data_IF_729303114234
#
_entry.id   IF_729303114234
#
_cell.length_a   1.000
_cell.length_b   1.000
_cell.length_c   1.000
_cell.angle_alpha   90.00
_cell.angle_beta   90.00
_cell.angle_gamma   90.00
#
_symmetry.space_group_name_H-M   'P 1'
#
loop_
_entity.id
_entity.type
_entity.pdbx_description
1 polymer ?
#
# COMPACT_ATOMS: atom_id res chain seq x y z
N UNK A 1 -16.41 26.19 -6.58
CA UNK A 1 -15.59 25.76 -5.23
C UNK A 1 -14.79 25.50 -5.49
N UNK A 2 -13.70 25.85 -5.54
CA UNK A 2 -12.27 24.35 -5.49
C UNK A 2 -12.16 24.00 -4.53
N UNK A 3 -11.95 22.70 -4.95
CA UNK A 3 -12.03 21.68 -4.16
C UNK A 3 -10.64 21.28 -3.50
N UNK A 4 -9.97 21.49 -2.62
CA UNK A 4 -8.74 21.06 -1.67
C UNK A 4 -8.05 19.84 -2.61
N UNK A 5 -7.01 19.97 -2.93
CA UNK A 5 -5.90 18.57 -3.53
C UNK A 5 -5.71 17.90 -1.74
N UNK A 6 -6.27 16.69 -1.64
CA UNK A 6 -6.36 15.79 -0.64
C UNK A 6 -4.84 15.03 -0.92
N UNK A 7 -4.19 14.36 0.50
CA UNK A 7 -3.13 13.93 0.08
C UNK A 7 -4.21 12.44 1.38
N UNK A 8 -3.97 11.33 0.78
CA UNK A 8 -4.28 10.20 1.91
C UNK A 8 -3.36 9.13 2.44
N UNK A 9 -2.86 9.46 3.67
CA UNK A 9 -1.66 9.03 4.40
C UNK A 9 -1.72 7.42 4.74
N UNK A 10 -2.85 7.02 4.10
CA UNK A 10 -2.58 5.48 3.76
C UNK A 10 -3.84 4.88 3.15
N UNK A 11 -3.78 3.59 2.47
CA UNK A 11 -4.83 3.61 1.48
C UNK A 11 -3.91 2.01 1.12
N UNK A 12 -4.48 0.90 1.10
CA UNK A 12 -4.30 -0.10 0.85
C UNK A 12 -5.36 -0.55 -0.53
N UNK A 13 -4.62 -0.20 -1.66
CA UNK A 13 -5.48 -0.11 -3.05
C UNK A 13 -4.87 -1.66 -3.65
N UNK A 14 -3.72 -2.22 -3.40
CA UNK A 14 -3.37 -3.08 -3.68
C UNK A 14 -4.10 -4.36 -3.25
N UNK A 15 -4.34 -4.50 -1.88
CA UNK A 15 -4.92 -5.42 -1.32
C UNK A 15 -6.22 -5.62 -1.53
N UNK A 16 -7.23 -4.18 -1.81
CA UNK A 16 -7.89 -3.93 -2.16
C UNK A 16 -8.39 -4.59 -3.82
N UNK A 17 -7.34 -4.66 -4.83
CA UNK A 17 -7.62 -5.23 -6.00
C UNK A 17 -7.08 -6.78 -6.22
N UNK A 18 -6.30 -7.35 -5.84
CA UNK A 18 -5.54 -8.47 -5.40
C UNK A 18 -6.70 -9.43 -4.39
N UNK A 19 -6.48 -9.24 -2.97
CA UNK A 19 -7.12 -10.31 -1.91
C UNK A 19 -8.79 -9.77 -2.30
N UNK A 20 -9.53 -8.71 -2.58
CA UNK A 20 -10.38 -8.67 -2.58
C UNK A 20 -10.96 -9.00 -3.88
N UNK A 21 -10.14 -8.88 -5.18
CA UNK A 21 -10.75 -9.49 -6.52
C UNK A 21 -11.79 -7.72 -7.21
N UNK A 22 -11.31 -6.79 -6.59
CA UNK A 22 -11.53 -5.77 -7.38
C UNK A 22 -10.71 -5.02 -8.37
N UNK A 23 -11.38 -4.74 -9.75
CA UNK A 23 -10.73 -3.51 -10.62
C UNK A 23 -11.02 -2.09 -10.31
N UNK A 24 -10.23 -1.72 -9.59
CA UNK A 24 -10.03 -0.56 -9.32
C UNK A 24 -10.48 0.56 -10.49
N UNK A 25 -10.56 0.00 -11.42
CA UNK A 25 -9.95 1.15 -12.94
C UNK A 25 -12.07 0.93 -13.24
N UNK A 26 -12.77 0.34 -12.74
CA UNK A 26 -14.06 0.54 -12.70
C UNK A 26 -14.80 1.19 -12.01
N UNK A 27 -16.15 1.88 -12.22
CA UNK A 27 -16.61 2.75 -11.40
C UNK A 27 -17.14 2.23 -9.91
N UNK A 28 -17.29 2.97 -9.14
CA UNK A 28 -17.46 1.99 -7.73
C UNK A 28 -18.60 1.03 -6.97
N UNK A 29 -20.24 1.84 -7.98
CA UNK A 29 -21.09 1.31 -8.36
C UNK A 29 -20.85 -0.18 -9.19
N UNK A 30 -20.19 -0.40 -9.74
CA UNK A 30 -20.14 -1.35 -10.61
C UNK A 30 -19.27 -2.48 -9.96
N UNK A 31 -17.90 -2.12 -9.31
CA UNK A 31 -17.74 -3.02 -8.13
C UNK A 31 -18.43 -3.30 -7.66
N UNK A 32 -19.23 -2.81 -6.54
CA UNK A 32 -20.31 -3.02 -5.68
C UNK A 32 -21.41 -3.90 -6.20
N UNK A 33 -21.91 -3.99 -7.33
CA UNK A 33 -22.94 -4.73 -7.82
C UNK A 33 -22.26 -5.93 -8.34
N UNK A 34 -20.89 -6.15 -8.87
CA UNK A 34 -20.65 -7.74 -8.77
C UNK A 34 -20.41 -8.30 -7.49
N UNK A 35 -20.02 -7.64 -6.20
CA UNK A 35 -20.35 -8.35 -4.86
C UNK A 35 -21.13 -8.60 -4.63
N UNK A 36 -22.49 -8.20 -5.12
CA UNK A 36 -23.77 -8.50 -4.47
C UNK A 36 -23.64 -10.42 -4.16
N UNK A 37 -23.91 -10.77 -3.24
CA UNK A 37 -24.51 -11.63 -3.00
C UNK A 37 -23.23 -12.73 -2.24
N UNK A 38 -21.89 -12.20 -2.22
CA UNK A 38 -20.33 -13.13 -2.43
C UNK A 38 -20.67 -12.86 -0.64
N UNK A 39 -19.57 -13.61 -0.01
CA UNK A 39 -19.57 -13.94 1.16
C UNK A 39 -18.11 -14.53 1.48
N UNK A 40 -17.37 -14.56 0.86
CA UNK A 40 -16.26 -14.74 0.80
C UNK A 40 -14.85 -14.57 1.88
N UNK A 41 -15.32 -13.04 1.47
CA UNK A 41 -14.81 -11.27 2.42
C UNK A 41 -15.91 -10.58 3.25
N UNK A 42 -15.48 -9.92 4.43
CA UNK A 42 -16.03 -9.61 4.63
C UNK A 42 -16.35 -8.07 3.91
N UNK A 43 -17.27 -7.33 3.66
CA UNK A 43 -17.59 -5.94 3.29
C UNK A 43 -18.04 -5.97 1.81
N UNK A 44 -18.02 -7.42 1.31
CA UNK A 44 -18.73 -7.50 0.33
C UNK A 44 -19.83 -6.24 -0.23
N UNK A 45 -19.66 -5.73 -1.16
CA UNK A 45 -20.71 -5.10 -1.50
C UNK A 45 -20.84 -3.05 -0.86
N UNK A 46 -19.62 -3.53 -0.78
CA UNK A 46 -19.39 -2.30 0.23
C UNK A 46 -17.92 -1.28 -0.04
N UNK A 47 -17.17 -1.42 -0.99
CA UNK A 47 -16.07 -0.70 -1.68
C UNK A 47 -16.44 0.34 -1.88
N UNK A 48 -15.35 0.88 -1.23
CA UNK A 48 -15.32 2.75 -1.10
C UNK A 48 -14.75 3.41 -1.44
N UNK A 49 -13.63 2.59 -2.53
CA UNK A 49 -12.81 3.36 -3.87
C UNK A 49 -12.59 2.66 -5.03
N UNK A 50 -12.36 3.64 -5.94
CA UNK A 50 -12.03 3.60 -7.19
C UNK A 50 -10.98 4.68 -7.69
N UNK A 51 -10.76 4.43 -8.64
CA UNK A 51 -9.80 5.46 -9.57
C UNK A 51 -10.33 7.11 -9.54
N UNK A 52 -11.68 6.55 -10.44
CA UNK A 52 -12.91 7.32 -10.55
C UNK A 52 -13.04 8.24 -9.15
N UNK A 53 -13.46 7.82 -7.95
CA UNK A 53 -13.96 8.19 -6.72
C UNK A 53 -12.62 8.85 -6.18
N UNK A 54 -11.52 9.19 -6.59
CA UNK A 54 -10.14 9.72 -6.07
C UNK A 54 -9.90 10.64 -6.40
N UNK A 55 -10.19 10.68 -7.85
CA UNK A 55 -10.14 11.85 -8.82
C UNK A 55 -11.21 12.83 -8.59
N UNK A 56 -12.75 12.46 -8.70
CA UNK A 56 -13.85 13.09 -8.14
C UNK A 56 -13.64 13.90 -6.79
N UNK A 57 -13.29 13.28 -5.95
CA UNK A 57 -12.87 13.55 -4.54
C UNK A 57 -11.29 14.55 -4.92
N UNK A 58 -10.73 14.94 -5.65
CA UNK A 58 -9.41 15.33 -5.53
C UNK A 58 -8.50 14.91 -4.70
N UNK A 59 -8.08 13.95 -4.76
CA UNK A 59 -7.31 12.96 -4.10
C UNK A 59 -6.23 12.49 -5.07
N UNK A 60 -5.48 13.17 -4.99
CA UNK A 60 -4.13 13.45 -6.14
C UNK A 60 -3.14 12.72 -5.92
N UNK A 61 -2.97 12.34 -4.59
CA UNK A 61 -1.40 11.79 -3.94
C UNK A 61 -1.65 10.48 -2.74
N UNK A 62 -1.47 9.42 -2.82
CA UNK A 62 -1.72 8.42 -1.46
C UNK A 62 -0.78 8.01 -1.25
N UNK A 63 -0.61 7.58 0.49
CA UNK A 63 0.29 6.74 0.87
C UNK A 63 -0.41 5.28 0.46
N UNK A 64 0.42 4.53 -0.61
CA UNK A 64 -0.26 3.02 -0.89
C UNK A 64 0.79 2.27 -0.81
N UNK A 65 -0.14 1.30 0.42
CA UNK A 65 0.57 0.32 1.02
C UNK A 65 0.48 -1.02 0.31
N UNK A 66 0.98 -1.67 0.38
CA UNK A 66 1.65 -3.32 0.26
C UNK A 66 1.56 -3.78 1.74
N UNK A 67 1.01 -4.89 1.83
CA UNK A 67 0.27 -5.85 3.43
C UNK A 67 0.98 -7.16 2.80
N UNK A 68 1.77 -7.76 3.67
CA UNK A 68 2.39 -9.08 3.28
C UNK A 68 2.55 -9.59 4.83
N UNK A 69 1.40 -10.19 5.67
CA UNK A 69 1.92 -10.22 6.98
C UNK A 69 1.76 -12.26 6.90
N UNK A 70 3.20 -12.56 7.87
CA UNK A 70 3.69 -13.39 8.24
C UNK A 70 2.83 -14.18 9.77
N UNK A 71 2.44 -15.09 9.90
CA UNK A 71 1.86 -15.76 10.98
C UNK A 71 2.61 -16.87 11.38
N UNK A 72 3.16 -17.15 12.48
CA UNK A 72 3.44 -18.42 13.04
C UNK A 72 2.49 -19.75 13.50
N UNK A 73 2.82 -20.76 13.57
CA UNK A 73 2.06 -22.06 13.75
C UNK A 73 0.67 -21.14 14.95
N UNK A 74 1.51 -20.63 16.28
CA UNK A 74 0.26 -20.41 16.79
C UNK A 74 -0.69 -19.22 17.12
N UNK A 75 -0.39 -18.56 15.98
CA UNK A 75 -1.12 -16.93 15.87
C UNK A 75 -2.39 -17.34 15.02
N UNK A 76 -3.70 -17.05 15.58
CA UNK A 76 -4.75 -17.11 14.85
C UNK A 76 -5.28 -16.42 13.83
N UNK A 77 -4.48 -15.35 13.56
CA UNK A 77 -4.80 -14.11 12.52
C UNK A 77 -4.58 -14.41 11.02
N UNK A 78 -5.24 -13.85 10.14
CA UNK A 78 -4.95 -14.69 8.51
C UNK A 78 -3.75 -13.74 8.20
N UNK A 79 -2.87 -14.65 7.75
CA UNK A 79 -1.92 -14.56 7.19
C UNK A 79 -0.80 -15.38 6.63
N UNK A 80 0.67 -15.40 6.15
CA UNK A 80 0.95 -16.43 5.06
C UNK A 80 2.17 -16.76 6.33
N UNK A 81 2.22 -18.19 5.87
CA UNK A 81 2.84 -19.20 7.13
C UNK A 81 4.37 -19.32 7.21
N UNK A 82 4.85 -18.76 5.98
CA UNK A 82 6.20 -18.40 5.85
C UNK A 82 6.69 -17.07 5.66
N UNK A 83 7.68 -16.55 5.88
CA UNK A 83 8.48 -15.34 5.30
C UNK A 83 8.20 -14.94 3.80
N UNK A 84 8.64 -15.90 3.14
CA UNK A 84 8.40 -15.88 1.72
C UNK A 84 7.85 -15.86 0.78
N UNK A 85 6.14 -16.94 1.87
CA UNK A 85 5.04 -16.67 0.79
C UNK A 85 4.53 -14.59 1.04
N UNK A 86 4.79 -14.10 2.20
CA UNK A 86 4.55 -12.94 2.49
C UNK A 86 5.49 -12.37 1.60
N UNK A 87 6.50 -12.52 1.59
CA UNK A 87 7.53 -11.31 0.76
C UNK A 87 6.60 -11.59 -1.09
N UNK A 88 6.27 -12.73 -1.57
CA UNK A 88 5.80 -13.33 -2.76
C UNK A 88 4.73 -12.49 -3.22
N UNK A 89 3.80 -12.42 -1.87
CA UNK A 89 2.74 -11.56 -1.59
C UNK A 89 2.49 -10.10 -2.53
N UNK A 90 3.79 -9.47 -1.06
CA UNK A 90 3.75 -8.15 -1.80
C UNK A 90 4.98 -7.64 -2.76
N UNK A 91 5.62 -8.95 -3.21
CA UNK A 91 5.74 -8.32 -5.20
C UNK A 91 5.07 -8.67 -5.98
N UNK A 92 3.99 -9.37 -5.91
CA UNK A 92 2.62 -9.49 -6.10
C UNK A 92 1.57 -8.12 -6.24
N UNK A 93 1.65 -7.41 -5.07
CA UNK A 93 1.22 -6.47 -5.12
C UNK A 93 1.87 -4.92 -5.63
N UNK A 94 3.45 -4.70 -5.31
CA UNK A 94 4.43 -4.28 -6.34
C UNK A 94 3.95 -4.55 -7.97
N UNK A 95 3.87 -5.94 -8.44
CA UNK A 95 3.78 -6.19 -9.95
C UNK A 95 2.27 -5.25 -10.42
N UNK A 96 1.29 -5.14 -9.62
CA UNK A 96 -0.44 -4.78 -9.90
C UNK A 96 -0.19 -3.20 -9.84
N UNK A 97 0.79 -2.68 -8.65
CA UNK A 97 1.04 -0.81 -8.85
C UNK A 97 1.96 -0.71 -10.10
N UNK A 98 2.84 -1.44 -10.55
CA UNK A 98 3.39 -0.91 -11.65
C UNK A 98 2.62 -1.13 -12.97
N UNK A 99 1.50 -2.18 -12.70
CA UNK A 99 0.66 -1.92 -14.27
C UNK A 99 -0.69 -0.71 -14.39
N UNK A 100 -0.67 -0.35 -12.67
CA UNK A 100 -1.42 0.52 -12.72
C UNK A 100 -0.63 1.67 -13.28
N UNK A 101 0.72 2.11 -13.26
CA UNK A 101 1.52 3.09 -13.76
C UNK A 101 1.51 2.73 -15.44
N UNK A 102 1.92 1.54 -15.69
CA UNK A 102 1.60 1.66 -17.09
C UNK A 102 0.45 2.11 -17.68
N UNK A 103 -0.67 1.59 -17.72
CA UNK A 103 -1.91 2.24 -17.78
C UNK A 103 -2.30 3.63 -17.19
N UNK A 104 -1.33 4.32 -16.54
CA UNK A 104 -1.22 6.12 -16.60
C UNK A 104 -2.74 6.10 -15.59
N UNK A 105 -2.96 4.66 -14.85
CA UNK A 105 -3.62 5.40 -13.73
C UNK A 105 -3.03 5.93 -12.14
N UNK A 106 -2.04 5.83 -12.11
CA UNK A 106 -1.23 6.18 -10.77
C UNK A 106 0.47 6.32 -11.59
N UNK A 107 0.98 7.36 -10.87
CA UNK A 107 2.69 7.19 -10.82
C UNK A 107 3.52 7.29 -9.52
N UNK A 108 4.55 7.01 -9.56
CA UNK A 108 5.03 6.68 -8.03
C UNK A 108 5.89 7.64 -8.15
N UNK A 109 6.37 8.09 -6.79
CA UNK A 109 6.91 9.41 -6.08
C UNK A 109 7.88 8.59 -5.23
N UNK A 110 8.97 8.82 -5.99
CA UNK A 110 10.39 8.07 -5.19
C UNK A 110 11.41 9.66 -4.71
N UNK A 111 10.78 10.56 -4.81
CA UNK A 111 11.59 11.83 -4.35
C UNK A 111 10.91 12.94 -4.54
N UNK A 112 11.47 13.89 -3.63
CA UNK A 112 11.31 15.69 -4.28
C UNK A 112 10.78 15.70 -5.06
N UNK A 113 11.35 15.94 -5.97
CA UNK A 113 11.35 16.46 -7.66
C UNK A 113 10.21 15.86 -8.42
N UNK A 114 9.64 14.52 -8.01
CA UNK A 114 8.88 13.48 -8.48
C UNK A 114 7.67 14.43 -7.84
N UNK A 115 7.76 14.74 -6.71
CA UNK A 115 6.74 14.82 -5.59
C UNK A 115 6.08 16.67 -6.45
N UNK A 116 7.14 17.43 -6.49
CA UNK A 116 7.21 18.46 -6.91
C UNK A 116 6.08 18.73 -8.54
N UNK A 117 7.03 17.61 -9.61
CA UNK A 117 6.17 17.53 -10.67
C UNK A 117 4.89 17.00 -10.92
N UNK A 118 4.27 16.12 -9.75
CA UNK A 118 3.17 15.63 -9.59
C UNK A 118 1.99 16.66 -8.86
N UNK A 119 3.16 17.15 -7.98
CA UNK A 119 1.67 18.59 -7.63
C UNK A 119 1.82 19.82 -8.43
N UNK A 120 2.55 20.13 -9.13
CA UNK A 120 2.44 21.11 -9.98
C UNK A 120 1.39 20.11 -11.09
N UNK A 121 1.43 18.74 -11.98
CA UNK A 121 0.55 18.53 -12.36
C UNK A 121 -1.25 18.52 -12.48
N UNK A 122 -1.32 18.64 -10.85
CA UNK A 122 -2.58 18.73 -10.41
C UNK A 122 -2.92 20.03 -9.76
N UNK A 123 -2.19 21.48 -10.46
CA UNK A 123 -2.43 22.72 -9.96
C UNK A 123 -2.48 22.89 -11.14
N UNK A 124 -2.37 22.42 -12.38
CA UNK A 124 -2.63 23.03 -13.83
C UNK A 124 -3.79 23.61 -14.21
N UNK A 125 -4.99 23.53 -13.51
CA UNK A 125 -6.12 24.09 -13.94
C UNK A 125 -6.77 22.74 -14.76
N UNK A 126 -5.85 21.57 -15.15
CA UNK A 126 -6.85 20.85 -15.83
C UNK A 126 -7.69 19.86 -15.06
N UNK A 127 -8.78 19.37 -15.78
CA UNK A 127 -9.67 18.12 -15.37
C UNK A 127 -8.81 16.64 -14.94
N UNK A 128 -9.17 16.19 -13.66
CA UNK A 128 -8.77 15.65 -12.71
C UNK A 128 -9.10 14.21 -13.08
N UNK A 129 -9.46 13.93 -13.80
CA UNK A 129 -10.86 12.79 -14.72
C UNK A 129 -9.21 11.62 -14.94
N UNK A 130 -8.21 12.96 -16.16
CA UNK A 130 -7.35 11.58 -16.12
C UNK A 130 -5.43 12.11 -16.41
N UNK A 131 -5.94 12.59 -15.02
CA UNK A 131 -4.09 12.69 -13.82
C UNK A 131 -4.62 11.87 -13.70
N UNK A 132 -3.00 11.40 -13.23
CA UNK A 132 -2.64 9.96 -12.30
C UNK A 132 -2.90 10.39 -11.06
N UNK A 133 -2.59 9.30 -10.03
CA UNK A 133 -3.01 9.02 -8.75
C UNK A 133 -1.65 8.99 -8.42
N UNK A 134 -0.91 10.03 -7.63
CA UNK A 134 0.30 9.75 -6.80
C UNK A 134 0.72 9.25 -5.56
N UNK A 135 1.78 8.14 -6.15
CA UNK A 135 1.83 7.37 -5.05
C UNK A 135 2.90 7.27 -4.23
N UNK A 136 3.22 7.29 -2.93
CA UNK A 136 4.54 6.99 -2.19
C UNK A 136 4.32 5.57 -1.96
N UNK A 137 4.98 4.59 -2.59
CA UNK A 137 4.73 3.39 -1.70
C UNK A 137 5.45 2.63 -0.44
N UNK A 138 4.55 2.00 0.34
CA UNK A 138 4.40 1.84 1.79
C UNK A 138 4.52 0.64 1.45
N UNK A 139 5.00 -0.09 3.41
CA UNK A 139 4.78 -1.29 3.30
C UNK A 139 3.95 -1.60 5.15
N UNK A 140 3.09 -2.15 5.11
CA UNK A 140 2.18 -2.06 6.45
C UNK A 140 2.74 -3.62 7.27
N UNK A 141 3.74 -3.59 8.31
CA UNK A 141 4.15 -4.54 8.46
C UNK A 141 5.67 -5.24 8.00
N UNK A 142 6.57 -4.79 8.78
CA UNK A 142 7.75 -5.46 7.90
C UNK A 142 8.26 -7.15 7.33
N UNK A 143 6.89 -8.07 8.59
CA UNK A 143 7.00 -9.15 8.08
C UNK A 143 7.52 -10.16 6.81
N UNK A 144 7.09 -9.17 5.76
CA UNK A 144 7.38 -10.12 4.76
C UNK A 144 9.18 -9.34 4.32
N UNK A 145 9.79 -8.77 5.01
CA UNK A 145 11.01 -8.76 4.73
C UNK A 145 11.51 -10.33 5.42
N UNK A 146 12.33 -11.23 4.34
CA UNK A 146 12.50 -12.49 4.39
C UNK A 146 13.80 -11.89 5.22
N UNK A 147 15.30 -11.26 5.10
CA UNK A 147 16.26 -10.35 5.77
C UNK A 147 16.28 -8.89 5.09
N UNK A 148 16.86 -8.43 6.62
CA UNK A 148 17.14 -6.85 6.00
C UNK A 148 17.48 -6.78 4.75
N UNK A 149 18.47 -7.56 4.20
CA UNK A 149 18.77 -6.95 2.62
C UNK A 149 17.71 -6.88 1.86
N UNK A 150 16.49 -7.03 2.03
CA UNK A 150 14.76 -7.22 1.52
C UNK A 150 14.56 -5.96 1.48
N UNK A 151 14.62 -5.28 2.50
CA UNK A 151 14.56 -3.88 2.59
C UNK A 151 15.35 -2.99 1.66
N UNK A 152 16.46 -3.43 1.07
CA UNK A 152 17.30 -2.15 0.49
C UNK A 152 17.14 -2.58 -1.01
N UNK A 153 16.12 -3.71 -1.21
CA UNK A 153 15.59 -4.42 -2.58
C UNK A 153 15.03 -3.36 -2.83
N UNK A 154 13.96 -3.29 -1.40
CA UNK A 154 12.46 -2.55 -1.62
C UNK A 154 13.08 -1.36 -2.11
N UNK A 155 14.14 -0.63 -1.14
CA UNK A 155 13.69 0.68 -1.50
C UNK A 155 14.48 1.05 -2.83
N UNK A 156 15.01 0.20 -3.52
CA UNK A 156 15.58 0.43 -4.95
C UNK A 156 14.66 0.11 -5.98
N UNK A 157 13.13 -0.45 -5.92
CA UNK A 157 12.10 -0.18 -6.38
C UNK A 157 11.17 0.36 -6.37
N UNK A 158 11.51 1.52 -5.41
CA UNK A 158 10.49 2.52 -4.70
C UNK A 158 9.60 2.49 -3.68
N UNK A 159 10.25 1.67 -2.50
CA UNK A 159 9.30 1.97 -1.01
C UNK A 159 9.59 2.95 -0.47
N UNK A 160 9.14 3.59 0.18
CA UNK A 160 9.77 4.65 1.34
C UNK A 160 9.45 4.75 2.32
N UNK A 161 8.61 4.02 3.24
CA UNK A 161 7.70 3.84 4.00
C UNK A 161 7.54 2.86 4.72
N UNK A 162 7.61 2.06 5.93
CA UNK A 162 7.70 0.98 6.72
C UNK A 162 7.42 0.77 7.74
N UNK A 163 5.89 0.58 8.38
CA UNK A 163 5.75 0.08 9.34
C UNK A 163 5.96 -0.94 9.88
N UNK A 164 6.93 -0.92 10.81
CA UNK A 164 7.94 -2.09 11.71
C UNK A 164 6.63 -3.48 11.78
N UNK A 165 5.67 -2.77 12.23
CA UNK A 165 4.27 -3.83 12.93
C UNK A 165 3.02 -3.41 12.21
N UNK A 166 2.10 -4.95 12.06
CA UNK A 166 0.56 -4.06 11.76
C UNK A 166 -0.24 -5.18 13.24
N UNK A 167 -0.47 -5.78 12.93
CA UNK A 167 -1.61 -6.67 14.18
C UNK A 167 -1.16 -7.88 14.98
N UNK A 168 -0.79 -8.14 15.78
CA UNK A 168 -0.48 -9.36 16.53
C UNK A 168 1.10 -9.29 16.74
N UNK A 169 1.65 -10.31 16.83
CA UNK A 169 2.75 -10.49 17.22
C UNK A 169 3.91 -10.47 15.76
N UNK A 170 4.74 -9.83 15.58
CA UNK A 170 5.49 -9.66 14.45
C UNK A 170 6.86 -10.19 14.61
N UNK A 171 7.62 -10.45 13.28
CA UNK A 171 9.33 -10.73 13.34
C UNK A 171 10.19 -9.96 13.39
N UNK A 172 9.71 -8.81 13.50
CA UNK A 172 10.78 -7.42 13.44
C UNK A 172 10.20 -6.44 14.58
N UNK A 173 8.95 -6.50 15.00
CA UNK A 173 8.16 -5.74 16.26
C UNK A 173 6.77 -6.21 16.46
N UNK A 174 6.33 -6.21 17.88
CA UNK A 174 4.88 -6.62 18.07
C UNK A 174 4.09 -5.61 17.59
N UNK A 175 2.70 -5.41 16.74
CA UNK A 175 1.99 -4.54 16.87
C UNK A 175 0.79 -4.67 17.71
N UNK A 176 -0.44 -4.13 17.18
CA UNK A 176 -1.50 -3.50 17.90
C UNK A 176 -2.08 -5.25 18.13
N UNK A 177 -2.60 -5.21 19.37
CA UNK A 177 -3.52 -6.39 20.18
C UNK A 177 -2.07 -7.45 20.78
N UNK A 178 -1.06 -7.44 20.71
CA UNK A 178 0.28 -7.93 21.18
C UNK A 178 1.22 -7.16 22.24
N UNK A 179 1.75 -7.66 23.14
CA UNK A 179 2.44 -7.40 24.09
C UNK A 179 3.99 -7.12 23.66
N UNK A 180 4.74 -6.71 23.97
CA UNK A 180 6.66 -6.42 23.18
C UNK A 180 7.01 -5.40 22.65
N UNK A 181 8.29 -5.55 22.30
CA UNK A 181 8.33 -4.24 21.95
C UNK A 181 9.41 -4.68 20.96
N UNK A 182 10.24 -3.96 19.95
CA UNK A 182 11.06 -4.15 18.74
C UNK A 182 12.24 -5.18 19.42
N UNK A 183 12.19 -6.17 18.59
CA UNK A 183 13.80 -6.88 18.37
C UNK A 183 14.56 -6.55 18.40
N UNK A 184 15.61 -7.00 17.99
CA UNK A 184 17.16 -7.29 17.63
C UNK A 184 16.80 -7.33 15.84
N UNK A 185 16.33 -7.68 15.18
CA UNK A 185 15.86 -7.54 14.15
C UNK A 185 15.67 -6.31 13.43
N UNK A 186 13.84 -6.08 14.14
CA UNK A 186 13.84 -4.38 14.27
C UNK A 186 14.42 -3.57 14.60
N UNK A 187 15.69 -3.83 15.52
CA UNK A 187 16.51 -2.25 15.55
C UNK A 187 17.26 -2.74 14.56
N UNK A 188 17.92 -3.54 13.84
CA UNK A 188 18.32 -3.47 12.77
C UNK A 188 17.81 -2.85 11.46
N UNK A 189 16.35 -3.38 11.02
CA UNK A 189 15.80 -2.48 9.87
C UNK A 189 15.52 -1.19 10.42
N UNK A 190 15.64 -0.57 11.36
CA UNK A 190 15.07 0.55 11.42
C UNK A 190 16.72 1.79 11.09
N UNK A 191 17.88 0.70 11.47
CA UNK A 191 18.87 1.32 11.46
C UNK A 191 19.74 1.23 9.98
N UNK A 192 18.50 0.42 8.92
CA UNK A 192 18.90 -0.20 7.50
C UNK A 192 18.43 1.28 6.74
N UNK A 193 16.43 1.66 7.71
CA UNK A 193 15.70 2.53 7.11
C UNK A 193 16.61 3.99 7.32
N UNK A 194 17.25 4.07 7.99
CA UNK A 194 17.70 5.49 8.86
C UNK A 194 18.82 5.79 8.02
N UNK A 195 19.68 4.72 7.27
CA UNK A 195 20.97 4.70 6.41
C UNK A 195 20.54 5.17 4.95
N UNK A 196 19.17 4.68 4.68
CA UNK A 196 19.12 4.84 3.27
C UNK A 196 17.45 6.00 3.00
N UNK A 197 17.18 6.63 4.21
CA UNK A 197 16.81 7.79 3.99
C UNK A 197 15.00 7.69 3.97
N UNK A 198 14.79 6.65 4.34
CA UNK A 198 13.46 5.71 4.69
C UNK A 198 12.35 6.76 6.04
N UNK A 199 11.40 6.35 5.41
CA UNK A 199 10.21 6.81 6.63
C UNK A 199 9.85 5.42 7.98
#
# INVERSE_FOLDING_TARGET
MHMPFIIDAHLDLSMNALEWNRDLRQPLKEINRREIGMTDKPDRGNATISFEELRKGNVGLVVATQIGRYVGPDNPLTGWHSPEQAWAQTQGQLAWYKAMEEEGQMAMIRDKKALEAHLALWKDGEPADKKPIGYVLSIEGADSFITVNHVEMAYAYGLRAVGPAHYGPGRYANGTDSTGHLNAMGKELLRTMDRLGMI
#
